data_IF_926005935208
#
_entry.id   IF_926005935208
#
_cell.length_a   1.000
_cell.length_b   1.000
_cell.length_c   1.000
_cell.angle_alpha   90.00
_cell.angle_beta   90.00
_cell.angle_gamma   90.00
#
_symmetry.space_group_name_H-M   'P 1'
#
loop_
_entity.id
_entity.type
_entity.pdbx_description
1 polymer ?
#
# COMPACT_ATOMS: atom_id res chain seq x y z
N UNK A 1 -0.17 0.43 10.24
CA UNK A 1 0.99 0.36 9.14
C UNK A 1 0.49 0.26 7.90
N UNK A 2 0.39 1.66 6.85
CA UNK A 2 -0.40 1.59 5.79
C UNK A 2 0.62 1.27 4.77
N UNK A 3 0.77 0.37 4.38
CA UNK A 3 1.74 -0.05 3.13
C UNK A 3 1.66 0.93 1.70
N UNK A 4 1.88 1.50 1.03
CA UNK A 4 1.65 2.49 -0.17
C UNK A 4 2.27 1.75 -1.13
N UNK A 5 1.49 0.60 -1.30
CA UNK A 5 1.66 -0.48 -2.94
C UNK A 5 1.69 1.12 -4.08
N UNK A 6 2.96 0.78 -4.69
CA UNK A 6 3.00 1.22 -6.26
C UNK A 6 2.74 0.28 -6.95
N UNK A 7 1.49 0.28 -7.52
CA UNK A 7 1.41 -0.81 -8.65
C UNK A 7 1.34 -0.44 -9.97
N UNK A 8 2.41 -0.49 -10.47
CA UNK A 8 2.50 0.11 -11.84
C UNK A 8 1.54 0.00 -13.20
N UNK A 9 1.24 0.81 -13.32
CA UNK A 9 0.24 0.10 -14.48
C UNK A 9 0.84 0.69 -15.95
N UNK A 10 0.85 -0.31 -16.72
CA UNK A 10 1.22 -0.57 -18.37
C UNK A 10 -0.02 -0.20 -18.90
N UNK A 11 -0.44 1.30 -18.84
CA UNK A 11 -1.13 2.30 -19.91
C UNK A 11 -1.31 3.11 -19.99
N UNK A 12 -0.67 4.18 -20.89
CA UNK A 12 -0.21 5.20 -20.52
C UNK A 12 -1.90 5.82 -20.61
N UNK A 13 -2.34 6.23 -19.49
CA UNK A 13 -3.34 7.78 -19.52
C UNK A 13 -3.61 7.42 -17.88
N UNK A 14 -3.30 8.73 -17.21
CA UNK A 14 -3.80 9.00 -15.80
C UNK A 14 -3.05 7.90 -14.90
N UNK A 15 -2.56 8.45 -13.61
CA UNK A 15 -2.45 7.59 -12.24
C UNK A 15 -3.50 8.07 -11.32
N UNK A 16 -4.46 7.47 -11.39
CA UNK A 16 -5.24 7.35 -10.35
C UNK A 16 -5.01 7.12 -9.13
N UNK A 17 -4.76 7.55 -8.14
CA UNK A 17 -4.23 7.41 -6.94
C UNK A 17 -5.22 6.64 -6.10
N UNK A 18 -5.32 5.33 -6.43
CA UNK A 18 -5.82 4.31 -6.30
C UNK A 18 -5.02 3.84 -4.76
N UNK A 19 -6.68 3.93 -3.66
CA UNK A 19 -5.73 3.03 -2.21
C UNK A 19 -5.88 1.80 -2.91
N UNK A 20 -5.20 0.95 -2.46
CA UNK A 20 -5.62 -0.48 -2.23
C UNK A 20 -5.36 -1.41 -0.44
N UNK A 21 -6.24 -1.93 -0.34
CA UNK A 21 -5.81 -2.44 1.44
C UNK A 21 -5.48 -4.19 0.93
N UNK A 22 -4.62 -4.22 1.99
CA UNK A 22 -3.75 -5.22 1.70
C UNK A 22 -4.01 -6.16 3.51
N UNK A 23 -4.54 -7.12 4.08
CA UNK A 23 -4.62 -7.75 5.16
C UNK A 23 -4.13 -9.13 5.33
N UNK A 24 -3.42 -9.25 6.04
CA UNK A 24 -2.61 -10.53 6.56
C UNK A 24 -2.30 -10.95 7.85
N UNK A 25 -2.97 -12.50 7.71
CA UNK A 25 -2.98 -13.37 8.94
C UNK A 25 -1.41 -13.41 9.57
N UNK A 26 -0.83 -13.01 10.62
CA UNK A 26 0.24 -12.85 11.54
C UNK A 26 1.23 -11.64 11.46
N UNK A 27 1.94 -11.15 11.42
CA UNK A 27 3.27 -10.32 11.76
C UNK A 27 4.19 -9.47 10.53
N UNK A 28 4.30 -9.00 9.91
CA UNK A 28 5.14 -8.66 9.14
C UNK A 28 6.92 -8.47 10.30
N UNK A 29 7.48 -9.18 9.79
CA UNK A 29 8.60 -8.75 10.62
C UNK A 29 10.32 -8.31 10.04
N UNK A 30 10.08 -7.12 10.54
CA UNK A 30 11.78 -6.73 9.65
C UNK A 30 12.86 -7.25 10.37
N UNK A 31 13.96 -7.45 9.77
CA UNK A 31 15.13 -8.03 10.31
C UNK A 31 16.17 -6.69 10.94
N UNK A 32 15.46 -5.26 11.07
CA UNK A 32 16.22 -4.37 10.93
C UNK A 32 15.39 -3.77 11.71
N UNK A 33 15.26 -2.82 12.94
CA UNK A 33 14.43 -1.51 13.47
C UNK A 33 14.13 -0.62 12.68
N UNK A 34 14.05 -0.75 11.71
CA UNK A 34 13.89 0.18 10.51
C UNK A 34 12.63 0.07 9.74
N UNK A 35 11.47 1.86 9.44
CA UNK A 35 10.63 1.38 8.89
C UNK A 35 10.56 1.10 7.31
N UNK A 36 9.26 0.52 6.87
CA UNK A 36 9.16 0.07 5.96
C UNK A 36 8.73 0.99 5.07
N UNK A 37 8.23 2.12 5.64
CA UNK A 37 7.60 3.03 5.04
C UNK A 37 8.53 3.80 3.07
N UNK A 38 7.82 3.82 2.07
CA UNK A 38 8.68 3.85 1.16
C UNK A 38 9.18 2.88 0.40
N UNK A 39 9.59 1.58 1.27
CA UNK A 39 10.48 0.57 1.03
C UNK A 39 9.43 -0.52 0.29
N UNK A 40 10.20 -1.15 -0.99
CA UNK A 40 9.42 -2.46 -1.36
C UNK A 40 10.15 -3.40 -0.40
N UNK A 41 8.55 -4.26 -0.69
CA UNK A 41 8.83 -5.27 0.41
C UNK A 41 8.63 -6.85 -0.08
N UNK A 42 8.26 -6.83 -1.12
CA UNK A 42 7.86 -8.08 -1.98
C UNK A 42 6.76 -7.45 -3.17
N UNK A 43 6.70 -8.71 -4.37
CA UNK A 43 5.70 -8.48 -5.29
C UNK A 43 4.29 -9.29 -4.72
N UNK A 44 3.74 -8.85 -5.82
CA UNK A 44 2.08 -9.08 -5.25
C UNK A 44 1.50 -9.38 -7.02
N UNK A 45 1.31 -11.01 -7.14
CA UNK A 45 0.65 -11.13 -8.46
C UNK A 45 -0.56 -11.53 -8.10
N UNK A 46 -1.22 -11.77 -9.34
CA UNK A 46 -2.20 -12.46 -9.63
C UNK A 46 -2.36 -13.72 -10.48
N UNK A 47 -2.91 -14.84 -10.36
CA UNK A 47 -3.17 -15.99 -11.21
C UNK A 47 -4.21 -15.51 -12.74
N UNK A 48 -4.30 -16.47 -13.92
CA UNK A 48 -5.06 -16.54 -14.34
C UNK A 48 -6.68 -16.57 -14.02
N UNK A 49 -6.94 -16.75 -12.64
CA UNK A 49 -8.37 -16.74 -11.86
C UNK A 49 -8.23 -15.72 -10.81
N UNK A 50 -7.10 -14.53 -10.81
CA UNK A 50 -7.75 -13.54 -10.23
C UNK A 50 -7.05 -14.01 -8.56
N UNK A 51 -6.30 -14.94 -8.42
CA UNK A 51 -6.48 -15.29 -7.13
C UNK A 51 -4.90 -14.36 -6.79
N UNK A 52 -4.36 -13.77 -5.41
CA UNK A 52 -3.21 -12.98 -4.82
C UNK A 52 -2.36 -13.76 -4.28
N UNK A 53 -1.42 -13.69 -4.90
CA UNK A 53 -0.17 -14.23 -4.43
C UNK A 53 1.38 -13.38 -4.28
N UNK A 54 1.06 -13.06 -2.82
CA UNK A 54 1.99 -11.97 -2.07
C UNK A 54 3.80 -12.89 -1.99
N UNK A 55 4.30 -12.77 -2.25
CA UNK A 55 5.89 -12.87 -2.18
C UNK A 55 6.57 -12.62 -0.89
N UNK A 56 7.14 -12.76 -0.42
CA UNK A 56 7.98 -11.44 0.69
C UNK A 56 9.13 -12.14 1.19
N UNK A 57 10.25 -11.92 0.72
CA UNK A 57 11.50 -12.83 0.63
C UNK A 57 11.20 -14.62 0.26
N UNK A 58 11.25 -15.34 1.17
CA UNK A 58 10.79 -16.99 1.20
C UNK A 58 9.89 -17.16 0.78
N UNK A 59 8.71 -16.46 1.45
CA UNK A 59 7.29 -16.40 1.58
C UNK A 59 6.30 -16.35 0.95
N UNK A 60 5.90 -17.32 0.20
CA UNK A 60 4.76 -17.09 -0.20
C UNK A 60 3.30 -17.08 0.54
N UNK A 61 2.81 -16.09 -0.07
CA UNK A 61 1.41 -16.14 0.58
C UNK A 61 -0.23 -15.73 -0.33
N UNK A 62 -0.98 -17.04 -0.58
CA UNK A 62 -2.09 -17.40 -1.05
C UNK A 62 -3.27 -16.49 -0.89
N UNK A 63 -3.98 -15.34 -1.24
CA UNK A 63 -5.13 -14.95 -0.43
C UNK A 63 -6.19 -14.94 -1.63
N UNK A 64 -6.98 -14.23 -1.45
CA UNK A 64 -8.55 -13.74 -2.24
C UNK A 64 -9.02 -12.43 -1.89
N UNK A 65 -9.37 -11.92 -3.27
CA UNK A 65 -10.20 -10.63 -3.32
C UNK A 65 -11.38 -10.76 -2.29
N UNK A 66 -11.73 -9.42 -1.61
CA UNK A 66 -12.79 -9.53 -0.81
C UNK A 66 -13.58 -8.48 -1.06
N UNK A 67 -15.00 -8.08 -1.51
CA UNK A 67 -15.50 -7.08 -1.77
C UNK A 67 -15.85 -6.52 0.25
N UNK A 68 -15.77 -5.26 0.39
CA UNK A 68 -15.95 -5.28 1.31
C UNK A 68 -17.39 -4.38 1.46
N UNK A 69 -17.67 -5.20 3.10
CA UNK A 69 -19.45 -5.56 3.15
C UNK A 69 -19.54 -3.41 2.89
N UNK A 70 -18.70 -2.94 3.72
CA UNK A 70 -19.06 -1.20 3.86
C UNK A 70 -17.71 -0.33 3.25
N UNK A 71 -17.53 0.82 3.10
CA UNK A 71 -16.42 1.18 1.96
C UNK A 71 -16.14 1.99 3.14
N UNK A 72 -14.52 1.91 3.23
CA UNK A 72 -13.63 2.50 4.06
C UNK A 72 -13.09 4.14 3.53
N UNK A 73 -13.15 5.43 4.07
CA UNK A 73 -12.61 6.63 4.08
C UNK A 73 -10.82 6.29 4.27
N UNK A 74 -10.06 6.41 3.98
CA UNK A 74 -8.69 6.48 4.04
C UNK A 74 -8.76 8.63 4.11
N UNK A 75 -8.25 8.73 5.63
CA UNK A 75 -7.82 9.91 5.98
C UNK A 75 -6.62 10.06 6.53
N UNK A 76 -5.85 11.17 6.34
CA UNK A 76 -4.67 11.89 6.58
C UNK A 76 -4.89 12.28 8.16
N UNK A 77 -4.22 11.96 9.12
CA UNK A 77 -4.33 13.33 10.01
C UNK A 77 -4.00 14.29 10.41
N UNK A 78 -4.05 14.96 9.81
CA UNK A 78 -3.03 16.55 10.16
C UNK A 78 -2.73 16.90 11.51
N UNK A 79 -1.44 17.13 11.52
CA UNK A 79 -0.84 18.42 12.29
C UNK A 79 -0.46 19.79 12.28
N UNK A 80 -0.50 20.11 14.40
CA UNK A 80 -0.43 21.78 13.93
C UNK A 80 0.52 22.19 13.21
N UNK A 81 2.07 21.38 13.02
CA UNK A 81 3.06 21.98 12.19
C UNK A 81 2.95 21.95 10.61
N UNK A 82 1.92 21.86 10.58
CA UNK A 82 1.65 21.68 8.79
C UNK A 82 1.88 22.95 8.07
N UNK A 83 1.48 23.42 8.88
CA UNK A 83 0.90 25.05 8.84
C UNK A 83 2.15 26.32 8.18
N UNK A 84 3.12 25.99 8.28
CA UNK A 84 4.33 27.06 8.67
C UNK A 84 5.06 26.64 6.85
N UNK A 85 4.76 25.67 5.59
CA UNK A 85 5.42 26.01 4.33
C UNK A 85 4.89 26.63 3.42
N UNK A 86 3.83 27.53 3.43
CA UNK A 86 3.30 27.79 2.20
C UNK A 86 3.20 29.52 3.13
N UNK A 87 4.52 30.30 2.89
CA UNK A 87 4.18 32.03 2.99
C UNK A 87 4.89 32.24 1.83
N UNK A 88 4.45 32.52 0.47
CA UNK A 88 4.58 34.02 0.25
C UNK A 88 5.41 33.99 -1.11
N UNK A 89 5.42 34.15 -2.50
CA UNK A 89 5.91 34.39 -3.23
C UNK A 89 5.16 35.78 -3.84
N UNK A 90 6.02 37.11 -3.90
CA UNK A 90 4.85 38.32 -4.22
C UNK A 90 6.22 38.47 -5.71
#
# INVERSE_FOLDING_TARGET
MFLRISATHEAGLQTFDNWTIIELQGTLENKEDVSLEGKAIGDLHFDGKGTPMLVIGHHLLTGKVVNLDKPYAVLHKQTNNDKDDHKHER
#
